data_IF_427168863692
#
_entry.id   IF_427168863692
#
_cell.length_a   1.000
_cell.length_b   1.000
_cell.length_c   1.000
_cell.angle_alpha   90.00
_cell.angle_beta   90.00
_cell.angle_gamma   90.00
#
_symmetry.space_group_name_H-M   'P 1'
#
loop_
_entity.id
_entity.type
_entity.pdbx_description
1 polymer ?
#
# COMPACT_ATOMS: atom_id res chain seq x y z
N UNK A 1 -15.71 -4.88 7.80
CA UNK A 1 -14.33 -3.49 7.97
C UNK A 1 -13.45 -4.65 8.83
N UNK A 2 -12.17 -4.65 8.08
CA UNK A 2 -11.16 -5.14 8.98
C UNK A 2 -10.29 -3.72 8.64
N UNK A 3 -9.31 -4.02 9.57
CA UNK A 3 -7.85 -2.84 10.04
C UNK A 3 -6.46 -3.79 9.86
N UNK A 4 -5.84 -3.31 9.16
CA UNK A 4 -4.51 -3.41 9.33
C UNK A 4 -3.27 -2.49 9.21
N UNK A 5 -2.05 -2.81 8.74
CA UNK A 5 -1.23 -1.84 8.78
C UNK A 5 0.37 -2.07 7.77
N UNK A 6 1.01 -1.68 8.10
CA UNK A 6 2.02 -1.99 6.65
C UNK A 6 3.52 -2.20 6.97
N UNK A 7 3.56 -2.67 6.26
CA UNK A 7 5.05 -3.33 5.96
C UNK A 7 5.96 -4.41 6.72
N UNK A 8 6.08 -3.86 7.94
CA UNK A 8 6.70 -4.45 9.24
C UNK A 8 5.70 -5.10 9.92
N UNK A 9 6.10 -5.88 11.03
CA UNK A 9 5.67 -6.56 11.90
C UNK A 9 6.68 -6.22 13.40
N UNK A 10 6.75 -5.28 13.85
CA UNK A 10 7.89 -5.02 15.19
C UNK A 10 7.87 -6.06 15.99
N UNK A 11 6.79 -6.49 16.36
CA UNK A 11 6.94 -7.31 17.64
C UNK A 11 7.76 -8.54 16.85
N UNK A 12 7.41 -8.90 15.40
CA UNK A 12 8.16 -10.21 14.79
C UNK A 12 9.38 -9.82 14.89
N UNK A 13 9.87 -8.65 14.63
CA UNK A 13 11.32 -7.99 14.25
C UNK A 13 11.79 -8.18 15.82
N UNK A 14 11.46 -7.27 16.83
CA UNK A 14 12.22 -7.55 17.97
C UNK A 14 12.86 -8.47 18.27
N UNK A 15 11.69 -9.28 18.43
CA UNK A 15 11.51 -10.46 19.24
C UNK A 15 12.44 -11.67 18.25
N UNK A 16 12.38 -12.15 16.96
CA UNK A 16 13.01 -13.11 15.65
C UNK A 16 13.67 -12.59 14.77
N UNK A 17 13.65 -11.11 14.49
CA UNK A 17 14.49 -10.93 13.50
C UNK A 17 13.80 -11.19 12.41
N UNK A 18 12.89 -11.19 12.49
CA UNK A 18 11.60 -11.24 10.82
C UNK A 18 10.97 -10.37 10.37
N UNK A 19 11.57 -9.74 9.28
CA UNK A 19 11.34 -9.08 8.32
C UNK A 19 11.05 -8.78 6.95
N UNK A 20 11.01 -7.96 5.83
CA UNK A 20 10.53 -8.18 4.95
C UNK A 20 11.22 -7.30 3.55
N UNK A 21 12.30 -6.55 4.23
CA UNK A 21 12.62 -5.57 3.68
C UNK A 21 14.53 -5.52 3.82
N UNK A 22 15.05 -6.76 3.33
CA UNK A 22 16.12 -6.96 2.95
C UNK A 22 17.05 -6.97 1.63
N UNK A 23 17.47 -5.91 1.77
CA UNK A 23 18.22 -5.69 -0.02
C UNK A 23 19.29 -5.21 0.12
N UNK A 24 20.19 -4.82 -1.07
CA UNK A 24 21.33 -4.54 -0.78
C UNK A 24 21.36 -3.69 -2.02
N UNK A 25 23.05 -2.76 -1.86
CA UNK A 25 23.24 -1.43 -2.54
C UNK A 25 23.80 -2.13 -3.93
N UNK A 26 23.62 -1.26 -4.96
CA UNK A 26 23.79 -1.33 -6.99
C UNK A 26 25.49 -2.36 -6.70
N UNK A 27 26.47 -1.43 -5.87
CA UNK A 27 27.72 -2.38 -5.65
C UNK A 27 27.28 -3.93 -5.48
N UNK A 28 26.86 -4.04 -4.04
CA UNK A 28 26.90 -5.38 -3.86
C UNK A 28 26.15 -6.49 -4.82
N UNK A 29 25.15 -6.06 -5.67
CA UNK A 29 24.22 -6.64 -6.99
C UNK A 29 25.30 -6.66 -7.97
N UNK A 30 25.98 -5.99 -8.43
CA UNK A 30 27.30 -6.36 -9.23
C UNK A 30 28.09 -7.07 -9.10
N UNK A 31 28.67 -7.32 -7.82
CA UNK A 31 30.05 -7.87 -7.30
C UNK A 31 28.77 -9.65 -6.73
N UNK A 32 28.04 -9.45 -6.15
CA UNK A 32 27.31 -10.91 -6.01
C UNK A 32 26.18 -11.33 -6.72
N UNK A 33 25.77 -11.05 -7.70
CA UNK A 33 24.78 -11.19 -8.55
C UNK A 33 23.26 -11.64 -8.49
N UNK A 34 22.70 -11.80 -8.69
CA UNK A 34 21.30 -12.72 -9.11
C UNK A 34 21.29 -13.55 -7.61
N UNK A 35 21.78 -14.68 -7.66
CA UNK A 35 22.43 -15.39 -6.59
C UNK A 35 22.14 -15.00 -5.23
N UNK A 36 22.77 -13.60 -4.85
CA UNK A 36 22.37 -12.94 -3.81
C UNK A 36 20.99 -12.52 -3.96
N UNK A 37 20.47 -12.04 -4.35
CA UNK A 37 19.11 -11.91 -4.75
C UNK A 37 18.07 -12.53 -4.37
N UNK A 38 18.28 -13.67 -5.36
CA UNK A 38 18.02 -14.97 -4.54
C UNK A 38 17.14 -15.30 -3.41
N UNK A 39 18.27 -15.38 -2.92
CA UNK A 39 18.92 -15.55 -1.26
C UNK A 39 17.65 -14.79 -0.35
N UNK A 40 18.41 -13.46 -0.85
CA UNK A 40 17.38 -12.44 0.07
C UNK A 40 16.14 -12.13 -0.60
N UNK A 41 15.60 -12.42 -0.95
CA UNK A 41 14.34 -12.40 -1.94
C UNK A 41 13.41 -13.79 -0.99
N UNK A 42 14.01 -15.34 -1.38
CA UNK A 42 13.49 -16.41 -0.70
C UNK A 42 13.50 -15.84 1.13
N UNK A 43 14.58 -15.31 1.84
CA UNK A 43 14.30 -14.96 3.47
C UNK A 43 13.07 -14.50 3.18
N UNK A 44 13.07 -13.15 2.51
CA UNK A 44 12.05 -12.27 2.29
C UNK A 44 10.40 -12.67 2.73
N UNK A 45 10.43 -13.63 1.34
CA UNK A 45 9.38 -14.55 1.28
C UNK A 45 9.23 -15.57 2.34
N UNK A 46 9.79 -16.01 2.81
CA UNK A 46 9.65 -17.14 4.39
C UNK A 46 9.16 -15.88 5.44
N UNK A 47 10.05 -14.61 5.41
CA UNK A 47 9.40 -13.71 6.49
C UNK A 47 7.78 -13.34 6.72
N UNK A 48 7.96 -12.95 5.24
CA UNK A 48 6.54 -12.41 4.99
C UNK A 48 5.22 -13.36 5.21
N UNK A 49 5.80 -14.93 5.34
CA UNK A 49 4.51 -15.98 5.39
C UNK A 49 4.54 -15.56 6.82
N UNK A 50 5.55 -15.99 7.79
CA UNK A 50 5.20 -15.53 8.91
C UNK A 50 4.70 -14.47 9.51
N UNK A 51 4.74 -12.94 9.22
CA UNK A 51 3.96 -11.83 9.21
C UNK A 51 2.48 -12.51 9.06
N UNK A 52 2.25 -12.55 7.92
CA UNK A 52 1.01 -12.99 7.67
C UNK A 52 0.21 -14.15 8.38
N UNK A 53 0.66 -15.19 8.61
CA UNK A 53 0.16 -15.95 9.51
C UNK A 53 0.04 -15.44 11.03
N UNK A 54 0.90 -14.71 11.13
CA UNK A 54 0.80 -13.70 12.39
C UNK A 54 -0.80 -13.26 12.61
N UNK A 55 -0.68 -12.13 11.54
CA UNK A 55 -1.59 -11.15 11.28
C UNK A 55 -3.10 -12.02 11.31
N UNK A 56 -3.01 -13.02 10.61
CA UNK A 56 -4.40 -14.17 10.77
C UNK A 56 -5.09 -14.68 11.86
N UNK A 57 -3.71 -14.92 12.34
CA UNK A 57 -3.86 -15.94 13.77
C UNK A 57 -3.95 -14.79 15.45
N UNK A 58 -3.87 -13.23 15.11
CA UNK A 58 -4.06 -12.20 15.73
C UNK A 58 -5.17 -11.56 15.40
N UNK A 59 -6.24 -12.04 14.00
CA UNK A 59 -7.63 -11.03 14.10
C UNK A 59 -7.13 -9.81 12.59
N UNK A 60 -6.11 -9.41 12.26
CA UNK A 60 -5.54 -8.68 11.45
C UNK A 60 -6.14 -9.00 10.33
N UNK A 61 -6.90 -8.29 9.58
CA UNK A 61 -7.38 -8.66 8.15
C UNK A 61 -7.13 -8.05 7.17
N UNK A 62 -6.55 -7.38 6.90
CA UNK A 62 -5.34 -6.37 5.89
C UNK A 62 -4.29 -6.06 6.23
N UNK A 63 -3.22 -6.46 4.90
CA UNK A 63 -1.41 -6.01 5.29
C UNK A 63 -1.53 -5.89 4.27
N UNK A 64 -0.80 -4.10 4.15
CA UNK A 64 0.48 -4.17 2.75
C UNK A 64 1.54 -4.66 2.94
N UNK A 65 1.97 -5.18 2.06
CA UNK A 65 3.24 -6.02 1.71
C UNK A 65 4.03 -4.91 1.38
N UNK A 66 5.44 -5.03 1.63
CA UNK A 66 6.45 -4.23 1.67
C UNK A 66 6.68 -4.30 -0.16
N UNK A 67 7.53 -3.43 -0.37
CA UNK A 67 7.74 -3.01 -2.28
C UNK A 67 8.95 -3.58 -2.19
N UNK A 68 9.41 -3.97 -0.93
CA UNK A 68 11.06 -4.16 -1.14
C UNK A 68 11.29 -5.86 -0.96
N UNK A 69 10.41 -6.06 -1.32
CA UNK A 69 10.38 -7.90 -1.39
C UNK A 69 10.91 -8.63 -1.91
N UNK A 70 11.19 -8.25 -3.13
CA UNK A 70 12.27 -8.44 -4.02
C UNK A 70 13.55 -7.86 -4.10
N UNK A 71 14.38 -7.42 -3.84
CA UNK A 71 15.77 -6.58 -4.29
C UNK A 71 16.30 -6.24 -5.95
N UNK A 72 16.45 -5.52 -5.76
CA UNK A 72 16.59 -5.40 -7.45
C UNK A 72 15.81 -6.17 -8.29
N UNK A 73 14.29 -6.30 -8.10
CA UNK A 73 13.56 -6.97 -9.09
C UNK A 73 13.45 -5.73 -10.43
N UNK A 74 13.77 -5.19 -10.72
CA UNK A 74 14.25 -4.44 -11.69
C UNK A 74 15.15 -4.64 -13.09
N UNK A 75 16.47 -5.95 -12.71
CA UNK A 75 17.13 -6.27 -13.15
C UNK A 75 17.04 -7.48 -13.51
N UNK A 76 16.15 -8.38 -13.67
CA UNK A 76 15.55 -9.73 -13.27
C UNK A 76 14.47 -9.66 -13.91
N UNK A 77 13.91 -11.29 -14.05
CA UNK A 77 12.38 -11.50 -14.23
C UNK A 77 12.67 -12.57 -13.04
N UNK A 78 11.44 -12.42 -12.10
CA UNK A 78 11.32 -13.66 -10.59
C UNK A 78 11.75 -14.89 -11.60
N UNK A 79 11.04 -15.17 -12.65
CA UNK A 79 11.89 -17.22 -13.22
C UNK A 79 13.03 -17.04 -13.12
N UNK A 80 14.02 -16.32 -13.19
CA UNK A 80 15.50 -16.56 -13.44
C UNK A 80 15.92 -16.47 -12.06
N UNK A 81 15.38 -16.32 -10.83
CA UNK A 81 15.86 -16.57 -9.47
C UNK A 81 16.26 -17.61 -9.00
N UNK A 82 17.19 -18.58 -8.97
CA UNK A 82 17.92 -19.34 -8.23
C UNK A 82 16.91 -20.06 -7.35
N UNK A 83 16.23 -19.52 -6.20
CA UNK A 83 15.42 -20.45 -5.52
C UNK A 83 14.20 -20.15 -6.14
N UNK A 84 13.74 -19.79 -7.15
CA UNK A 84 12.33 -19.51 -7.67
C UNK A 84 11.35 -20.88 -7.07
N UNK A 85 11.76 -22.08 -7.50
CA UNK A 85 10.58 -23.24 -7.22
C UNK A 85 10.19 -23.13 -5.46
N UNK A 86 11.10 -22.76 -4.44
CA UNK A 86 10.54 -22.17 -3.75
C UNK A 86 10.01 -21.06 -3.12
N UNK A 87 10.51 -20.21 -3.62
CA UNK A 87 9.81 -19.01 -3.43
C UNK A 87 8.30 -18.91 -3.91
N UNK A 88 8.15 -19.41 -5.08
CA UNK A 88 7.05 -19.69 -5.88
C UNK A 88 5.93 -20.56 -5.01
N UNK A 89 6.47 -21.59 -4.35
CA UNK A 89 5.91 -22.05 -2.88
C UNK A 89 5.53 -21.59 -1.87
N UNK A 90 6.47 -21.06 -1.55
CA UNK A 90 5.86 -20.08 -0.05
C UNK A 90 4.75 -18.28 -0.45
N UNK A 91 4.65 -18.38 -1.54
CA UNK A 91 3.59 -17.02 -2.37
C UNK A 91 2.73 -18.01 -2.30
N UNK A 92 2.78 -18.87 -3.06
CA UNK A 92 1.29 -19.58 -2.81
C UNK A 92 0.88 -19.92 -1.77
N UNK A 93 1.69 -20.66 -0.32
CA UNK A 93 1.34 -20.53 0.99
C UNK A 93 0.70 -18.89 1.68
N UNK A 94 1.76 -18.15 1.35
CA UNK A 94 0.72 -16.51 1.55
C UNK A 94 -0.33 -15.98 1.36
N UNK A 95 -1.22 -16.63 -0.27
CA UNK A 95 -2.03 -15.78 -0.83
C UNK A 95 -3.15 -17.18 -0.40
N UNK A 96 -2.82 -18.42 0.54
CA UNK A 96 -4.10 -19.22 1.07
C UNK A 96 -4.43 -18.50 2.52
N UNK A 97 -3.68 -17.61 2.73
CA UNK A 97 -4.14 -17.39 3.90
C UNK A 97 -5.34 -16.09 3.95
N UNK A 98 -6.63 -15.94 4.88
CA UNK A 98 -7.64 -15.62 4.82
C UNK A 98 -6.93 -13.67 4.93
N UNK A 99 -5.88 -13.31 5.18
CA UNK A 99 -5.38 -11.56 5.46
C UNK A 99 -5.79 -11.54 3.20
N UNK A 100 -6.23 -10.00 3.86
CA UNK A 100 -6.31 -9.31 2.65
C UNK A 100 -5.23 -8.51 2.56
N UNK A 101 -4.33 -8.54 1.18
CA UNK A 101 -3.02 -8.19 0.99
C UNK A 101 -3.19 -6.99 -0.21
N UNK A 102 -2.49 -6.26 -0.02
CA UNK A 102 -1.91 -5.20 -0.69
C UNK A 102 -0.32 -4.37 -0.77
N UNK A 103 -0.33 -4.09 -1.86
CA UNK A 103 1.17 -3.17 -2.59
C UNK A 103 1.18 -1.44 -2.35
N UNK A 104 1.88 -0.91 -2.14
CA UNK A 104 1.90 0.13 -2.78
C UNK A 104 3.74 0.52 -3.05
N UNK A 105 3.90 0.28 -4.54
CA UNK A 105 4.92 0.60 -4.65
C UNK A 105 5.55 2.15 -4.34
N UNK A 106 7.09 2.34 -4.58
CA UNK A 106 7.87 3.39 -4.38
C UNK A 106 7.55 4.83 -5.05
N UNK A 107 7.98 5.71 -4.38
CA UNK A 107 7.16 7.42 -4.80
C UNK A 107 7.96 7.56 -6.22
N UNK A 108 8.92 6.81 -6.61
CA UNK A 108 9.96 6.87 -8.19
C UNK A 108 8.11 5.55 -9.07
N UNK A 109 7.25 5.08 -9.07
CA UNK A 109 6.46 4.96 -10.23
C UNK A 109 5.53 5.99 -10.66
N UNK A 110 5.46 6.16 -11.45
CA UNK A 110 5.07 7.54 -12.41
C UNK A 110 4.90 7.35 -13.67
N UNK A 111 3.01 6.40 -13.37
CA UNK A 111 2.05 6.44 -14.71
C UNK A 111 2.75 7.25 -15.91
N UNK A 112 2.45 8.96 -15.52
CA UNK A 112 2.55 10.03 -16.31
C UNK A 112 3.20 10.11 -16.44
N UNK A 113 4.83 9.58 -16.38
CA UNK A 113 6.12 9.63 -16.65
C UNK A 113 6.33 9.82 -18.27
N UNK A 114 7.00 9.85 -18.53
CA UNK A 114 8.15 9.04 -20.32
C UNK A 114 9.17 8.92 -20.23
N UNK A 115 9.73 8.62 -21.65
CA UNK A 115 10.86 7.27 -21.53
C UNK A 115 11.49 6.63 -20.82
N UNK A 116 12.80 6.56 -20.22
CA UNK A 116 13.20 5.80 -19.11
C UNK A 116 11.92 5.54 -17.98
N UNK A 117 11.57 6.48 -17.41
CA UNK A 117 11.21 6.84 -16.17
C UNK A 117 9.76 5.88 -16.01
N UNK A 118 9.08 6.04 -16.89
CA UNK A 118 8.00 5.76 -17.23
C UNK A 118 7.87 3.88 -17.88
N UNK A 119 9.09 3.19 -18.63
CA UNK A 119 9.55 1.75 -18.87
C UNK A 119 9.59 1.55 -17.19
N UNK A 120 10.57 2.46 -16.33
CA UNK A 120 10.69 1.72 -15.32
C UNK A 120 9.77 1.58 -14.62
N UNK A 121 9.15 2.25 -14.58
CA UNK A 121 7.62 2.05 -13.94
C UNK A 121 6.73 1.07 -14.53
N UNK A 122 6.54 1.18 -15.73
CA UNK A 122 5.93 -0.24 -16.30
C UNK A 122 6.66 -1.55 -15.58
N UNK A 123 8.02 -1.97 -15.46
CA UNK A 123 8.52 -2.85 -14.80
C UNK A 123 8.14 -3.39 -13.40
N UNK A 124 8.26 -2.03 -12.96
CA UNK A 124 7.72 -2.41 -11.32
C UNK A 124 7.03 -2.66 -10.97
N UNK A 125 5.28 -2.51 -11.79
CA UNK A 125 4.09 -2.32 -11.59
C UNK A 125 3.86 -3.71 -11.92
N UNK A 126 4.22 -4.07 -12.77
CA UNK A 126 4.27 -5.54 -13.52
C UNK A 126 4.54 -6.66 -12.55
N UNK A 127 5.50 -6.10 -11.82
CA UNK A 127 6.67 -7.28 -11.28
C UNK A 127 5.72 -7.37 -10.13
N UNK A 128 4.83 -6.27 -9.31
CA UNK A 128 4.20 -6.25 -8.02
C UNK A 128 2.68 -7.42 -8.85
N UNK A 129 2.05 -6.99 -9.11
CA UNK A 129 0.80 -7.79 -10.26
C UNK A 129 1.65 -9.61 -10.20
N UNK A 130 2.60 -9.50 -11.15
CA UNK A 130 3.17 -11.10 -10.88
C UNK A 130 3.48 -11.87 -9.53
N UNK A 131 3.83 -10.79 -8.97
CA UNK A 131 4.12 -11.58 -7.10
C UNK A 131 2.26 -11.79 -6.76
N UNK A 132 1.54 -10.96 -7.13
CA UNK A 132 0.02 -11.32 -6.45
C UNK A 132 -0.16 -12.88 -7.46
N UNK A 133 0.24 -12.62 -8.94
CA UNK A 133 -0.16 -13.86 -9.36
C UNK A 133 0.49 -15.01 -8.90
N UNK A 134 1.83 -14.98 -8.77
CA UNK A 134 2.52 -16.13 -7.93
C UNK A 134 1.41 -16.39 -6.15
N UNK A 135 1.45 -15.20 -5.99
CA UNK A 135 0.39 -16.09 -5.00
C UNK A 135 -1.27 -16.69 -4.94
N UNK A 136 -1.39 -16.67 -6.33
CA UNK A 136 -2.39 -17.38 -6.77
C UNK A 136 -3.75 -16.42 -6.24
N UNK A 137 -3.41 -15.05 -5.96
CA UNK A 137 -4.66 -14.35 -5.68
C UNK A 137 -5.42 -13.76 -7.00
N UNK A 138 -6.83 -13.20 -7.49
CA UNK A 138 -7.47 -13.08 -8.17
C UNK A 138 -6.85 -11.97 -9.08
N UNK A 139 -6.71 -11.25 -9.97
CA UNK A 139 -6.76 -10.18 -10.86
C UNK A 139 -7.96 -9.13 -10.14
N UNK A 140 -8.10 -8.60 -9.25
CA UNK A 140 -9.12 -7.60 -8.59
C UNK A 140 -8.70 -6.89 -7.65
N UNK A 141 -9.16 -5.62 -7.88
CA UNK A 141 -8.89 -4.51 -6.58
C UNK A 141 -9.28 -5.12 -5.07
N UNK A 142 -9.68 -6.04 -5.20
CA UNK A 142 -9.26 -6.48 -3.92
C UNK A 142 -8.04 -6.63 -2.84
N UNK A 143 -7.15 -7.28 -4.19
CA UNK A 143 -5.68 -7.22 -3.56
C UNK A 143 -4.71 -6.05 -4.67
N UNK A 144 -5.10 -4.99 -3.70
CA UNK A 144 -4.82 -4.04 -4.63
C UNK A 144 -3.32 -3.46 -5.26
N UNK A 145 -2.52 -2.60 -5.69
CA UNK A 145 -1.45 -2.38 -6.34
C UNK A 145 -1.74 -1.07 -5.98
N UNK A 146 -1.31 0.10 -5.21
CA UNK A 146 -1.41 1.43 -4.63
C UNK A 146 -0.31 2.50 -5.40
N UNK A 147 -0.68 3.44 -5.81
CA UNK A 147 0.26 4.15 -6.41
C UNK A 147 -0.22 5.68 -6.41
N UNK A 148 0.40 6.56 -6.60
CA UNK A 148 -0.30 8.07 -6.36
C UNK A 148 0.47 8.61 -7.91
N UNK A 149 -0.33 9.44 -8.91
CA UNK A 149 -0.05 9.75 -9.66
C UNK A 149 1.76 10.30 -10.01
N UNK A 150 2.08 10.69 -9.03
CA UNK A 150 3.49 11.20 -8.68
C UNK A 150 4.00 12.45 -9.21
N UNK A 151 3.22 13.44 -9.74
CA UNK A 151 4.04 14.39 -10.12
C UNK A 151 2.34 14.93 -11.61
N UNK A 152 2.88 16.50 -11.32
CA UNK A 152 1.58 17.51 -12.12
C UNK A 152 2.34 17.56 -13.58
N UNK A 153 3.50 17.73 -13.88
CA UNK A 153 4.18 18.24 -14.99
C UNK A 153 4.19 19.78 -15.24
N UNK A 154 3.71 20.42 -14.47
CA UNK A 154 3.10 22.13 -14.76
C UNK A 154 1.69 21.73 -15.51
N UNK A 155 1.07 20.82 -15.61
CA UNK A 155 -0.37 21.19 -15.99
C UNK A 155 -1.08 19.38 -15.52
N UNK A 156 -1.76 19.47 -14.46
CA UNK A 156 -2.47 18.56 -13.89
C UNK A 156 -3.47 18.23 -15.08
N UNK A 157 -4.40 18.69 -15.74
CA UNK A 157 -5.17 18.10 -16.66
C UNK A 157 -4.22 17.36 -17.69
N UNK A 158 -3.02 17.95 -18.28
CA UNK A 158 -2.44 16.89 -19.91
C UNK A 158 -2.03 15.73 -18.53
N UNK A 159 -1.22 15.63 -17.24
CA UNK A 159 -0.79 14.71 -16.45
C UNK A 159 -1.81 13.35 -16.21
N UNK A 160 -3.25 13.94 -16.20
CA UNK A 160 -3.98 13.01 -15.88
C UNK A 160 -4.66 12.45 -17.43
N UNK A 161 -4.69 13.06 -18.50
CA UNK A 161 -4.57 12.45 -19.80
C UNK A 161 -3.44 11.64 -20.05
N UNK A 162 -2.43 11.72 -19.58
CA UNK A 162 -1.36 11.11 -19.91
C UNK A 162 -1.27 9.81 -19.31
N UNK A 163 -1.44 9.76 -17.87
CA UNK A 163 -1.76 8.44 -17.51
C UNK A 163 -3.04 7.92 -18.15
N UNK A 164 -3.76 8.50 -18.10
CA UNK A 164 -5.15 7.15 -18.61
C UNK A 164 -4.46 7.08 -20.62
N UNK A 165 -4.05 7.31 -20.72
CA UNK A 165 -3.42 6.56 -22.26
C UNK A 165 -1.93 5.78 -21.70
N UNK A 166 -1.27 6.29 -20.86
CA UNK A 166 -0.66 4.82 -20.68
C UNK A 166 -1.28 3.10 -19.57
N UNK A 167 -2.18 4.24 -18.67
CA UNK A 167 -2.92 3.23 -18.28
C UNK A 167 -3.68 2.33 -19.34
N UNK A 168 -4.20 2.72 -20.32
CA UNK A 168 -5.15 1.69 -21.31
C UNK A 168 -4.02 1.54 -22.18
N UNK A 169 -3.19 2.19 -22.31
CA UNK A 169 -2.24 1.51 -23.46
C UNK A 169 -1.33 0.38 -23.46
N UNK A 170 -0.45 0.76 -22.17
CA UNK A 170 0.49 0.09 -21.77
C UNK A 170 0.43 -0.60 -20.83
N UNK A 171 -0.39 -1.28 -19.78
CA UNK A 171 -0.57 -1.82 -18.70
C UNK A 171 -1.75 -3.24 -19.43
N UNK A 172 -0.79 -4.64 -18.65
CA UNK A 172 -1.69 -5.97 -18.85
C UNK A 172 -3.07 -6.06 -17.67
N UNK A 173 -4.10 -6.85 -18.41
CA UNK A 173 -5.20 -6.80 -17.82
C UNK A 173 -4.97 -7.06 -16.13
N UNK A 174 -4.11 -7.91 -15.79
CA UNK A 174 -3.93 -8.05 -14.48
C UNK A 174 -3.81 -6.84 -13.29
N UNK A 175 -2.88 -6.42 -14.21
CA UNK A 175 -1.95 -4.51 -13.62
C UNK A 175 -3.55 -3.79 -13.41
N UNK A 176 -4.25 -3.69 -14.44
CA UNK A 176 -5.30 -3.04 -14.41
C UNK A 176 -6.30 -3.13 -13.30
N UNK A 177 -6.55 -4.43 -13.67
CA UNK A 177 -7.29 -5.09 -12.35
C UNK A 177 -7.29 -5.52 -10.83
N UNK A 178 -5.67 -4.77 -10.34
CA UNK A 178 -5.12 -3.97 -9.21
C UNK A 178 -5.10 -3.20 -8.66
N UNK A 179 -4.78 -2.14 -10.25
CA UNK A 179 -4.15 -0.50 -9.88
C UNK A 179 -4.69 0.18 -9.21
N UNK A 180 -5.06 0.91 -7.98
CA UNK A 180 -5.50 1.98 -7.86
C UNK A 180 -4.80 3.48 -7.22
N UNK A 181 -5.64 4.30 -7.39
CA UNK A 181 -4.70 5.85 -7.04
C UNK A 181 -5.23 6.14 -5.94
N UNK A 182 -3.86 7.47 -5.34
CA UNK A 182 -4.34 7.85 -3.56
C UNK A 182 -4.39 8.86 -4.23
N UNK A 183 -4.91 9.67 -3.44
CA UNK A 183 -5.23 11.23 -2.70
C UNK A 183 -3.78 11.96 -2.49
N UNK A 184 -3.00 12.91 -3.05
CA UNK A 184 -1.83 13.12 -2.31
C UNK A 184 -1.86 14.79 -1.60
N UNK A 185 -0.84 14.22 -0.91
CA UNK A 185 -0.46 14.89 0.19
C UNK A 185 0.57 16.80 0.40
N UNK A 186 0.31 17.13 -1.06
CA UNK A 186 1.30 18.48 -1.14
C UNK A 186 0.41 19.21 -2.10
N UNK A 187 -0.11 20.40 -2.19
CA UNK A 187 -0.91 21.47 -2.82
C UNK A 187 -0.24 21.77 -4.45
N UNK A 188 0.88 21.23 -4.71
CA UNK A 188 1.13 20.56 -6.54
C UNK A 188 0.17 19.38 -6.68
N UNK A 189 0.18 18.40 -6.14
CA UNK A 189 -0.84 17.06 -6.95
C UNK A 189 -2.03 17.08 -6.40
N UNK A 190 -2.32 15.78 -6.45
CA UNK A 190 -3.82 15.59 -6.84
C UNK A 190 -4.69 15.24 -5.34
N UNK A 191 -5.90 16.04 -5.21
CA UNK A 191 -6.94 15.73 -4.32
C UNK A 191 -7.42 14.57 -4.91
N UNK A 192 -8.88 13.98 -4.24
CA UNK A 192 -9.54 13.43 -4.48
C UNK A 192 -10.43 13.95 -5.72
N UNK A 193 -11.24 15.09 -5.61
CA UNK A 193 -11.85 15.96 -6.55
C UNK A 193 -11.10 15.86 -8.10
N UNK A 194 -9.76 16.36 -8.16
CA UNK A 194 -8.99 16.07 -8.79
C UNK A 194 -8.80 15.42 -9.29
N UNK A 195 -8.39 13.96 -9.04
CA UNK A 195 -8.41 12.59 -9.07
C UNK A 195 -9.92 11.96 -9.88
N UNK A 196 -10.79 12.33 -9.88
CA UNK A 196 -12.18 11.85 -10.28
C UNK A 196 -12.21 11.77 -12.02
N UNK A 197 -11.73 13.15 -12.76
CA UNK A 197 -11.69 12.74 -14.15
C UNK A 197 -10.76 11.96 -14.61
N UNK A 198 -9.85 10.97 -14.15
CA UNK A 198 -9.00 10.07 -14.26
C UNK A 198 -10.19 8.70 -13.89
N UNK A 199 -10.83 8.98 -12.93
CA UNK A 199 -11.75 7.81 -12.74
C UNK A 199 -12.59 7.46 -14.11
N UNK A 200 -13.19 8.41 -14.14
CA UNK A 200 -13.75 8.56 -14.97
C UNK A 200 -13.51 8.43 -16.59
N UNK A 201 -12.46 8.41 -16.55
CA UNK A 201 -11.56 8.35 -18.38
C UNK A 201 -10.88 6.68 -17.81
N UNK A 202 -11.00 6.19 -17.32
CA UNK A 202 -10.67 4.93 -16.76
C UNK A 202 -10.75 3.88 -16.04
N UNK A 203 -11.82 4.28 -14.86
CA UNK A 203 -12.68 3.24 -14.30
C UNK A 203 -11.51 2.89 -13.11
N UNK A 204 -10.38 3.45 -13.11
CA UNK A 204 -9.30 2.88 -12.07
C UNK A 204 -10.00 3.58 -10.15
N UNK A 205 -10.05 3.04 -9.67
CA UNK A 205 -10.61 3.14 -8.26
C UNK A 205 -9.82 4.42 -7.73
N UNK A 206 -10.31 5.17 -6.33
CA UNK A 206 -9.47 5.85 -5.43
C UNK A 206 -9.42 5.60 -3.93
N UNK A 207 -7.70 4.77 -3.31
CA UNK A 207 -7.90 4.99 -2.30
C UNK A 207 -7.98 6.02 -1.20
N UNK A 208 -8.66 6.21 -0.12
CA UNK A 208 -8.72 7.78 0.65
C UNK A 208 -7.40 7.71 1.35
N UNK A 209 -6.98 8.46 1.45
CA UNK A 209 -6.07 8.46 2.24
C UNK A 209 -6.38 10.03 3.38
N UNK A 210 -6.67 9.78 4.49
CA UNK A 210 -7.29 10.69 5.29
C UNK A 210 -5.86 11.99 5.90
N UNK A 211 -4.89 11.29 6.00
CA UNK A 211 -3.88 12.36 6.87
C UNK A 211 -3.24 12.87 5.33
N UNK A 212 -3.52 12.87 4.25
CA UNK A 212 -2.96 13.41 2.91
C UNK A 212 -4.26 14.30 2.65
N UNK A 213 -5.57 14.30 3.02
CA UNK A 213 -6.45 14.96 2.75
C UNK A 213 -6.39 15.87 3.48
N UNK A 214 -6.50 15.42 4.99
CA UNK A 214 -5.87 17.02 6.12
C UNK A 214 -4.46 17.92 5.54
N UNK A 215 -3.72 17.29 5.24
CA UNK A 215 -2.46 17.95 4.79
C UNK A 215 -3.19 19.03 3.58
N UNK A 216 -3.79 18.48 2.22
CA UNK A 216 -4.27 18.81 0.83
C UNK A 216 -5.46 18.90 0.87
N UNK A 217 -6.23 19.35 1.51
CA UNK A 217 -8.13 18.93 1.31
C UNK A 217 -8.71 19.37 -0.30
N UNK A 218 -8.38 20.50 -0.84
CA UNK A 218 -8.98 21.25 -1.35
C UNK A 218 -9.90 22.14 -1.25
N UNK A 219 -11.11 21.87 -2.39
CA UNK A 219 -12.60 22.58 -1.56
C UNK A 219 -12.99 21.74 -0.83
N UNK A 220 -12.99 20.53 -0.45
CA UNK A 220 -13.93 19.69 0.18
C UNK A 220 -13.59 18.75 1.12
N UNK A 221 -15.03 19.28 2.13
CA UNK A 221 -14.38 18.36 3.68
C UNK A 221 -13.86 16.86 3.36
N UNK A 222 -13.53 16.50 4.57
CA UNK A 222 -13.41 15.09 4.79
C UNK A 222 -14.39 14.08 4.14
N UNK A 223 -15.51 14.29 4.62
CA UNK A 223 -16.83 13.39 4.26
C UNK A 223 -17.23 13.10 2.71
N UNK A 224 -17.00 14.75 2.15
CA UNK A 224 -17.28 14.68 0.77
C UNK A 224 -16.23 14.10 0.10
N UNK A 225 -15.10 14.16 0.58
CA UNK A 225 -14.05 13.35 -0.54
C UNK A 225 -13.68 11.92 0.05
N UNK A 226 -14.38 11.80 1.15
CA UNK A 226 -14.16 10.18 1.49
C UNK A 226 -15.47 9.40 0.61
N UNK A 227 -16.61 9.90 0.78
CA UNK A 227 -17.71 9.40 0.51
C UNK A 227 -17.79 9.51 -1.33
N UNK A 228 -17.04 10.35 -2.17
CA UNK A 228 -16.45 10.45 -3.55
C UNK A 228 -15.59 9.11 -3.79
N UNK A 229 -14.81 9.25 -2.94
CA UNK A 229 -13.45 8.20 -3.16
C UNK A 229 -13.96 7.05 -2.97
N UNK A 230 -14.83 6.72 -2.26
CA UNK A 230 -15.43 5.21 -1.89
C UNK A 230 -16.75 4.67 -3.09
N UNK A 231 -17.19 5.47 -3.45
CA UNK A 231 -17.92 5.24 -4.84
C UNK A 231 -17.45 5.31 -5.83
N UNK A 232 -15.83 5.40 -6.17
CA UNK A 232 -15.03 4.86 -7.74
C UNK A 232 -14.76 3.28 -7.36
N UNK A 233 -14.76 2.72 -6.21
CA UNK A 233 -14.53 1.41 -5.92
C UNK A 233 -15.75 0.60 -6.90
N UNK A 234 -15.63 -0.49 -7.25
CA UNK A 234 -16.20 -1.68 -8.04
C UNK A 234 -17.29 -2.18 -6.54
N UNK A 235 -18.82 -2.60 -6.88
CA UNK A 235 -19.17 -3.04 -6.46
C UNK A 235 -19.04 -4.74 -5.87
N UNK A 236 -19.30 -4.84 -4.95
CA UNK A 236 -18.52 -6.25 -4.47
C UNK A 236 -16.91 -6.01 -3.81
N UNK A 237 -16.52 -4.74 -4.37
CA UNK A 237 -15.20 -4.84 -3.45
C UNK A 237 -15.36 -3.90 -2.44
N UNK A 238 -14.94 -4.21 -0.91
CA UNK A 238 -15.11 -3.19 -0.03
C UNK A 238 -13.75 -2.26 -0.48
N UNK A 239 -13.90 -0.99 -0.44
CA UNK A 239 -13.29 -0.06 -0.58
C UNK A 239 -11.92 -0.43 0.88
N UNK A 240 -10.50 0.56 0.34
CA UNK A 240 -9.36 0.70 1.10
C UNK A 240 -9.29 1.59 1.34
N UNK A 241 -9.02 1.98 2.57
CA UNK A 241 -8.44 3.37 3.01
C UNK A 241 -7.13 3.55 4.12
N UNK A 242 -6.43 4.52 3.75
CA UNK A 242 -5.21 4.62 4.63
C UNK A 242 -5.35 5.90 5.31
N UNK A 243 -4.78 5.46 6.68
CA UNK A 243 -4.92 6.42 8.04
C UNK A 243 -3.80 7.08 8.81
N UNK A 244 -3.61 7.97 9.54
CA UNK A 244 -2.80 7.82 10.78
C UNK A 244 -3.25 9.42 10.69
N UNK A 245 -2.84 9.90 11.65
CA UNK A 245 -2.65 11.50 12.50
C UNK A 245 -1.49 11.71 12.21
N UNK A 246 -1.38 12.88 12.56
CA UNK A 246 0.37 13.95 12.50
C UNK A 246 1.36 13.46 13.42
N UNK A 247 2.21 13.26 13.32
CA UNK A 247 3.10 13.69 14.09
C UNK A 247 3.46 14.81 15.02
N UNK A 248 3.76 15.69 13.91
CA UNK A 248 3.48 17.00 14.35
C UNK A 248 2.30 17.53 15.41
N UNK A 249 1.64 17.29 15.39
CA UNK A 249 0.45 18.07 15.87
C UNK A 249 0.38 16.90 17.40
N UNK A 250 0.40 15.50 17.13
CA UNK A 250 0.82 14.40 18.86
C UNK A 250 1.64 14.34 19.15
N UNK A 251 2.98 14.43 18.47
CA UNK A 251 3.86 14.30 19.38
C UNK A 251 5.14 14.77 19.54
N UNK A 252 5.49 15.82 18.28
CA UNK A 252 6.47 16.21 18.41
C UNK A 252 6.29 17.26 17.30
N UNK A 253 5.99 18.57 17.56
CA UNK A 253 5.89 20.06 17.47
C UNK A 253 6.90 20.67 16.03
N UNK A 254 8.18 20.05 16.32
CA UNK A 254 9.45 20.17 15.41
C UNK A 254 9.42 19.30 14.40
N UNK A 255 8.81 18.23 14.10
CA UNK A 255 8.46 16.90 13.09
C UNK A 255 7.95 17.28 11.47
N UNK A 256 8.63 17.52 10.74
CA UNK A 256 7.63 17.48 9.05
C UNK A 256 5.95 17.14 9.20
N UNK A 257 5.38 18.45 8.71
CA UNK A 257 4.31 18.70 8.18
C UNK A 257 3.51 17.41 7.67
N UNK A 258 4.27 16.41 6.73
CA UNK A 258 3.83 15.03 6.50
C UNK A 258 4.14 14.45 7.04
N UNK A 259 5.14 14.39 8.25
CA UNK A 259 5.33 13.05 9.27
C UNK A 259 3.73 12.16 9.86
N UNK A 260 4.07 11.14 9.56
CA UNK A 260 3.13 10.05 10.24
C UNK A 260 3.51 9.94 11.83
N UNK A 261 2.35 9.85 12.80
CA UNK A 261 2.33 9.61 14.45
C UNK A 261 2.55 8.22 14.06
N UNK A 262 3.19 8.03 15.52
CA UNK A 262 3.63 6.40 16.25
C UNK A 262 2.26 5.96 16.30
N UNK A 263 1.14 6.69 16.91
CA UNK A 263 0.26 6.28 17.22
C UNK A 263 -0.84 6.65 16.59
N UNK A 264 -2.12 5.76 16.77
CA UNK A 264 -3.29 6.67 16.25
C UNK A 264 -4.54 7.25 17.39
N UNK A 265 -4.25 8.40 17.58
CA UNK A 265 -4.56 9.27 18.56
C UNK A 265 -6.53 9.46 18.65
N UNK A 266 -6.91 9.78 17.35
CA UNK A 266 -8.15 9.72 17.08
C UNK A 266 -9.15 8.75 16.31
N UNK A 267 -10.43 8.85 16.43
CA UNK A 267 -11.12 7.85 15.97
C UNK A 267 -11.08 8.18 14.77
N UNK A 268 -11.14 6.75 13.54
CA UNK A 268 -11.67 6.63 12.32
C UNK A 268 -12.80 7.32 11.63
N UNK A 269 -13.59 7.72 10.95
CA UNK A 269 -14.59 7.87 10.67
C UNK A 269 -14.96 7.31 9.63
N UNK A 270 -15.77 6.73 9.26
CA UNK A 270 -16.30 6.01 8.11
C UNK A 270 -17.84 6.19 7.53
N UNK A 271 -18.26 7.55 7.98
CA UNK A 271 -19.64 7.99 7.54
C UNK A 271 -20.35 6.81 7.91
N UNK A 272 -20.34 5.37 8.08
CA UNK A 272 -21.32 4.60 7.77
C UNK A 272 -21.39 3.41 6.75
N UNK A 273 -19.98 3.60 6.31
CA UNK A 273 -19.74 2.74 5.10
C UNK A 273 -18.51 1.42 5.40
N UNK A 274 -18.79 0.42 4.84
CA UNK A 274 -18.10 -0.52 5.31
C UNK A 274 -17.03 -0.46 4.23
N UNK A 275 -15.63 -0.14 5.15
CA UNK A 275 -14.30 -0.07 4.79
C UNK A 275 -13.25 -1.21 5.24
N UNK A 276 -12.17 -1.07 4.83
CA UNK A 276 -11.05 -1.85 5.36
C UNK A 276 -10.34 -0.55 5.34
N UNK A 277 -8.86 -0.68 6.44
CA UNK A 277 -8.31 0.70 7.00
C UNK A 277 -7.20 0.09 7.39
N UNK A 278 -5.96 0.67 5.83
CA UNK A 278 -4.21 0.52 6.35
C UNK A 278 -3.95 1.45 7.43
N UNK A 279 -3.98 1.22 8.94
CA UNK A 279 -2.68 2.15 9.27
C UNK A 279 -1.10 2.19 8.60
N UNK A 280 -1.17 3.74 8.66
CA UNK A 280 0.31 4.15 8.12
C UNK A 280 1.42 4.41 9.47
N UNK A 281 0.75 4.39 10.38
CA UNK A 281 1.53 4.75 11.50
C UNK A 281 2.80 4.00 12.07
N UNK A 282 4.12 4.89 12.27
CA UNK A 282 5.48 4.58 13.00
C UNK A 282 5.33 2.92 13.57
N UNK A 283 4.22 2.66 14.58
CA UNK A 283 4.44 1.57 15.63
C UNK A 283 2.86 0.66 15.11
N UNK A 284 3.01 0.47 13.78
CA UNK A 284 2.73 -1.03 12.92
C UNK A 284 1.74 -1.46 13.48
N UNK A 285 1.71 -2.68 13.98
CA UNK A 285 0.46 -3.91 14.93
C UNK A 285 0.53 -3.44 15.93
N UNK A 286 1.34 -2.81 16.57
CA UNK A 286 1.48 -2.32 18.08
C UNK A 286 0.24 -1.05 18.16
N UNK A 287 0.25 -0.10 16.96
CA UNK A 287 -0.76 1.01 17.21
C UNK A 287 -2.10 0.08 16.57
N UNK A 288 -2.31 -0.81 15.90
CA UNK A 288 -3.49 -1.62 15.37
C UNK A 288 -4.01 -1.94 16.52
N UNK A 289 -3.22 -2.72 17.58
CA UNK A 289 -3.69 -3.76 18.77
C UNK A 289 -4.11 -2.25 20.07
N UNK A 290 -3.18 -1.11 19.98
CA UNK A 290 -3.90 -0.07 20.85
C UNK A 290 -4.81 0.40 20.54
N UNK A 291 -5.31 0.88 19.10
CA UNK A 291 -6.27 1.55 18.63
C UNK A 291 -7.24 0.60 18.92
N UNK A 292 -7.74 -0.61 18.67
CA UNK A 292 -8.79 -1.92 18.79
C UNK A 292 -9.66 -1.69 20.61
N UNK A 293 -8.13 -1.60 21.43
CA UNK A 293 -8.68 -1.24 22.67
C UNK A 293 -8.82 -0.09 22.91
N UNK A 294 -8.22 1.18 22.26
CA UNK A 294 -9.14 2.32 22.82
C UNK A 294 -10.00 2.46 22.38
N UNK A 295 -10.59 2.25 20.95
CA UNK A 295 -11.78 2.47 20.22
C UNK A 295 -12.26 1.63 19.78
N UNK A 296 -12.31 0.54 19.89
CA UNK A 296 -13.08 -1.38 18.89
C UNK A 296 -13.38 -1.73 20.12
N UNK A 297 -13.20 -1.69 21.54
CA UNK A 297 -13.86 -2.87 22.18
C UNK A 297 -14.25 -1.96 23.30
N UNK A 298 -15.57 -2.27 23.86
CA UNK A 298 -16.35 -1.79 24.30
C UNK A 298 -16.20 -1.15 25.55
N UNK A 299 -15.80 -0.03 26.35
CA UNK A 299 -15.61 0.14 27.55
C UNK A 299 -16.68 -0.45 28.41
N UNK A 300 -16.26 -1.51 29.23
CA UNK A 300 -17.01 -2.10 30.65
C UNK A 300 -17.15 -0.89 31.40
N UNK A 301 -18.66 -0.56 31.89
CA UNK A 301 -18.76 0.65 32.27
C UNK A 301 -17.88 0.18 34.06
N UNK A 302 -17.35 1.21 34.06
CA UNK A 302 -16.66 1.24 35.73
C UNK A 302 -17.43 1.20 36.52
N UNK A 303 -18.42 0.10 37.18
CA UNK A 303 -19.17 0.05 38.57
C UNK A 303 -18.30 0.90 39.10
N UNK A 304 -18.80 2.21 39.73
CA UNK A 304 -18.01 2.87 40.58
C UNK A 304 -18.85 2.57 41.65
N UNK A 305 -18.84 1.66 42.73
CA UNK A 305 -19.17 1.38 44.05
C UNK A 305 -18.65 2.18 45.33
#
# INVERSE_FOLDING_TARGET
MNFGYACINLTLQQEFGIYTNRGMIQRTFREKGIQYASELALKNCRDLLQIVRWNESHGVGCFRVSSDVFPWASEYRLTELPDFPEIRATLEAIGRTSVRLSTHPGPFNKLAGEGPTLANTLKDLETHSEVFDLMGLEPSHRNKINIHVGGAYGDKGETLRRFARNYEGLLSQHLKSRLVVENDDKPGLFTVAELLPLHEATGIPITFDYFHHRLHPGDWSEREAFEAAVATWPEGITPVCHFSDSRREHEDPSAKREAHSDWVYTPIQTYGYDVDVVLETKRKELSLMKYREQFLMPHSPIEIG
#
